data_IF_175340872981
#
_entry.id   IF_175340872981
#
_cell.length_a   1.000
_cell.length_b   1.000
_cell.length_c   1.000
_cell.angle_alpha   90.00
_cell.angle_beta   90.00
_cell.angle_gamma   90.00
#
_symmetry.space_group_name_H-M   'P 1'
#
loop_
_entity.id
_entity.type
_entity.pdbx_description
1 polymer ?
#
# COMPACT_ATOMS: atom_id res chain seq x y z
N UNK A 1 -14.26 17.02 10.52
CA UNK A 1 -14.54 15.86 11.07
C UNK A 1 -14.85 14.72 9.84
N UNK A 2 -15.80 15.24 9.48
CA UNK A 2 -16.43 14.08 8.24
C UNK A 2 -15.33 13.29 7.35
N UNK A 3 -13.68 14.58 6.45
CA UNK A 3 -13.23 14.06 5.15
C UNK A 3 -12.23 12.91 5.72
N UNK A 4 -11.92 12.84 7.23
CA UNK A 4 -10.88 12.20 8.00
C UNK A 4 -11.16 10.28 7.55
N UNK A 5 -12.10 9.97 7.41
CA UNK A 5 -12.85 8.50 7.57
C UNK A 5 -13.19 8.13 6.07
N UNK A 6 -13.41 9.16 4.81
CA UNK A 6 -13.48 9.04 4.04
C UNK A 6 -12.61 8.25 3.08
N UNK A 7 -11.46 8.34 3.72
CA UNK A 7 -10.27 7.62 3.00
C UNK A 7 -9.89 6.24 3.38
N UNK A 8 -10.54 5.77 4.68
CA UNK A 8 -10.64 4.66 5.34
C UNK A 8 -12.00 3.97 4.42
N UNK A 9 -12.77 4.19 4.31
CA UNK A 9 -14.16 4.13 3.64
C UNK A 9 -13.41 3.38 2.30
N UNK A 10 -13.25 4.60 0.95
CA UNK A 10 -12.55 4.47 -0.18
C UNK A 10 -11.75 3.15 -0.35
N UNK A 11 -10.74 3.03 1.03
CA UNK A 11 -9.79 1.86 0.80
C UNK A 11 -10.41 0.31 0.73
N UNK A 12 -11.42 0.82 2.41
CA UNK A 12 -12.10 -0.57 2.26
C UNK A 12 -12.89 -1.28 1.53
N UNK A 13 -13.36 0.02 0.43
CA UNK A 13 -14.43 -0.37 -0.51
C UNK A 13 -13.73 -0.68 -1.61
N UNK A 14 -12.60 -0.12 -2.51
CA UNK A 14 -11.76 -0.69 -3.24
C UNK A 14 -11.28 -2.61 -2.78
N UNK A 15 -10.52 -2.75 -1.54
CA UNK A 15 -10.36 -3.82 -1.28
C UNK A 15 -11.13 -4.80 -1.14
N UNK A 16 -12.48 -4.52 -0.94
CA UNK A 16 -14.01 -4.77 -0.74
C UNK A 16 -13.96 -5.51 -2.72
N UNK A 17 -14.40 -4.82 -3.62
CA UNK A 17 -14.43 -4.96 -4.71
C UNK A 17 -12.84 -5.96 -5.27
N UNK A 18 -12.31 -5.66 -5.26
CA UNK A 18 -11.10 -6.61 -5.49
C UNK A 18 -11.16 -7.97 -4.93
N UNK A 19 -11.57 -8.16 -3.54
CA UNK A 19 -11.77 -9.67 -3.12
C UNK A 19 -13.38 -10.26 -3.88
N UNK A 20 -14.49 -9.48 -4.10
CA UNK A 20 -15.49 -9.88 -4.58
C UNK A 20 -15.47 -10.52 -6.09
N UNK A 21 -13.88 -9.56 -6.89
CA UNK A 21 -13.82 -10.04 -8.03
C UNK A 21 -12.75 -11.69 -8.38
N UNK A 22 -12.01 -11.98 -7.16
CA UNK A 22 -11.89 -12.59 -6.98
C UNK A 22 -12.67 -14.36 -6.47
N UNK A 23 -13.75 -13.95 -5.32
CA UNK A 23 -14.74 -14.49 -5.21
C UNK A 23 -15.62 -15.02 -6.66
N UNK A 24 -16.12 -13.94 -7.55
CA UNK A 24 -16.60 -14.73 -8.37
C UNK A 24 -16.18 -15.50 -9.58
N UNK A 25 -13.82 -15.17 -9.61
CA UNK A 25 -13.53 -15.46 -10.62
C UNK A 25 -13.43 -17.25 -9.98
N UNK A 26 -13.38 -17.32 -9.03
CA UNK A 26 -13.17 -18.85 -8.40
C UNK A 26 -14.14 -19.54 -8.41
N UNK A 27 -15.55 -19.53 -8.55
CA UNK A 27 -17.01 -19.58 -7.99
C UNK A 27 -17.20 -19.88 -6.51
N UNK A 28 -17.02 -19.56 -5.52
CA UNK A 28 -16.82 -19.59 -4.54
C UNK A 28 -18.75 -20.31 -4.33
N UNK A 29 -19.36 -20.02 -4.81
CA UNK A 29 -20.66 -20.25 -4.76
C UNK A 29 -21.02 -22.30 -5.08
N UNK A 30 -19.72 -22.43 -6.05
CA UNK A 30 -20.29 -23.99 -6.49
C UNK A 30 -18.78 -24.57 -5.63
N UNK A 31 -18.58 -24.02 -4.47
CA UNK A 31 -17.71 -24.97 -3.64
C UNK A 31 -18.50 -25.68 -2.77
N UNK A 32 -18.15 -27.23 -2.80
CA UNK A 32 -19.05 -28.67 -2.06
C UNK A 32 -18.31 -28.68 -0.71
N UNK A 33 -17.24 -27.96 -0.82
CA UNK A 33 -16.38 -28.39 0.67
C UNK A 33 -15.70 -27.24 1.73
N UNK A 34 -16.01 -27.14 3.21
CA UNK A 34 -15.64 -25.65 3.49
C UNK A 34 -13.96 -26.05 3.65
N UNK A 35 -13.28 -26.72 3.42
CA UNK A 35 -12.17 -26.45 2.87
C UNK A 35 -11.99 -25.70 1.74
N UNK A 36 -12.25 -26.01 0.83
CA UNK A 36 -12.37 -24.87 -0.84
C UNK A 36 -12.63 -23.50 -0.06
N UNK A 37 -13.72 -23.37 0.25
CA UNK A 37 -14.29 -22.40 0.95
C UNK A 37 -13.46 -21.30 1.68
N UNK A 38 -13.34 -21.74 2.22
CA UNK A 38 -11.97 -21.26 3.28
C UNK A 38 -10.87 -21.12 2.69
N UNK A 39 -9.76 -21.63 1.58
CA UNK A 39 -8.86 -21.26 0.93
C UNK A 39 -9.35 -20.19 -0.17
N UNK A 40 -10.46 -20.07 -0.79
CA UNK A 40 -10.94 -19.07 -1.83
C UNK A 40 -11.18 -17.77 -0.84
N UNK A 41 -11.52 -18.00 0.40
CA UNK A 41 -11.94 -16.93 1.19
C UNK A 41 -10.16 -16.42 1.47
N UNK A 42 -9.40 -17.11 1.76
CA UNK A 42 -8.01 -16.86 2.07
C UNK A 42 -7.16 -16.00 1.10
N UNK A 43 -7.35 -16.47 0.02
CA UNK A 43 -6.73 -16.40 -1.11
C UNK A 43 -7.65 -14.98 -1.79
N UNK A 44 -8.35 -14.35 -1.91
CA UNK A 44 -9.54 -13.44 -1.86
C UNK A 44 -9.29 -12.09 -1.18
N UNK A 45 -8.74 -12.62 -0.20
CA UNK A 45 -8.46 -11.70 1.13
C UNK A 45 -7.54 -11.37 0.79
N UNK A 46 -6.33 -12.38 0.50
CA UNK A 46 -4.85 -12.05 0.68
C UNK A 46 -4.39 -11.01 -0.44
N UNK A 47 -4.65 -10.94 -1.60
CA UNK A 47 -4.31 -9.97 -2.49
C UNK A 47 -4.75 -8.55 -2.15
N UNK A 48 -5.63 -8.23 -1.55
CA UNK A 48 -5.99 -6.78 -1.37
C UNK A 48 -5.50 -6.03 -0.15
N UNK A 49 -5.30 -7.18 0.94
CA UNK A 49 -4.69 -6.89 2.10
C UNK A 49 -2.47 -6.73 1.83
N UNK A 50 -2.78 -7.16 0.98
CA UNK A 50 -0.67 -7.23 0.91
C UNK A 50 -0.53 -6.00 -0.17
N UNK A 51 -1.64 -5.74 -0.69
CA UNK A 51 -1.52 -4.63 -1.86
C UNK A 51 -1.52 -3.31 -1.28
N UNK A 52 -2.19 -2.95 -0.37
CA UNK A 52 -2.87 -1.96 0.10
C UNK A 52 -2.26 -2.38 1.78
N UNK A 53 -1.83 -3.06 2.38
CA UNK A 53 -1.03 -3.03 3.19
C UNK A 53 0.90 -2.88 3.30
N UNK A 54 1.10 -3.26 2.05
CA UNK A 54 2.62 -2.86 1.01
C UNK A 54 2.60 -1.78 0.74
N UNK A 55 1.55 -1.10 -0.02
CA UNK A 55 1.18 0.33 -0.24
C UNK A 55 1.69 1.07 0.92
N UNK A 56 0.86 0.75 2.25
CA UNK A 56 1.16 1.37 2.99
C UNK A 56 2.34 1.66 3.98
N UNK A 57 3.02 0.78 4.00
CA UNK A 57 4.21 0.42 4.22
C UNK A 57 5.68 0.72 3.66
N UNK A 58 5.37 1.00 2.18
CA UNK A 58 6.02 2.08 1.70
C UNK A 58 6.12 3.45 1.73
N UNK A 59 4.81 3.51 2.46
CA UNK A 59 4.30 5.24 2.12
C UNK A 59 5.22 5.45 3.76
N UNK A 60 4.74 4.64 4.55
CA UNK A 60 5.74 4.53 5.63
C UNK A 60 7.58 4.83 6.10
N UNK A 61 8.31 3.98 5.06
CA UNK A 61 8.88 4.30 4.80
C UNK A 61 9.64 5.40 3.99
N UNK A 62 9.01 5.54 2.86
CA UNK A 62 8.88 6.70 1.52
C UNK A 62 9.00 8.03 2.90
N UNK A 63 7.54 8.19 3.99
CA UNK A 63 8.00 9.26 4.81
C UNK A 63 9.29 9.51 5.69
N UNK A 64 9.57 8.25 6.12
CA UNK A 64 11.28 8.07 6.92
C UNK A 64 12.28 8.56 6.26
N UNK A 65 11.99 9.28 4.98
CA UNK A 65 13.09 9.83 3.76
C UNK A 65 14.18 8.51 2.81
N UNK A 66 13.89 7.06 3.20
CA UNK A 66 14.54 6.41 2.57
C UNK A 66 14.75 6.69 1.19
N UNK A 67 13.13 7.07 0.91
CA UNK A 67 13.34 7.34 -0.90
C UNK A 67 13.62 8.53 -1.38
N UNK A 68 13.76 9.61 -0.17
CA UNK A 68 14.16 10.89 -0.43
C UNK A 68 15.91 10.83 -0.83
N UNK A 69 16.31 10.17 -0.55
CA UNK A 69 17.93 9.80 -1.33
C UNK A 69 18.50 9.66 -2.30
N UNK A 70 17.21 8.77 -2.65
CA UNK A 70 17.47 8.32 -4.18
C UNK A 70 16.85 9.10 -5.07
N UNK A 71 15.53 9.95 -4.91
CA UNK A 71 14.71 11.07 -5.66
C UNK A 71 15.98 12.36 -5.62
N UNK A 72 16.69 12.26 -4.29
CA UNK A 72 17.47 13.58 -4.83
C UNK A 72 18.36 13.33 -5.92
N UNK A 73 19.52 12.49 -5.58
CA UNK A 73 20.45 11.88 -6.48
C UNK A 73 19.81 11.70 -7.75
N UNK A 74 19.21 11.38 -8.82
CA UNK A 74 18.09 11.75 -9.73
C UNK A 74 18.06 12.67 -10.26
N UNK A 75 17.38 13.91 -8.98
CA UNK A 75 17.16 15.55 -9.73
C UNK A 75 18.55 15.94 -9.81
N UNK A 76 19.86 15.33 -9.17
CA UNK A 76 20.99 16.52 -9.08
C UNK A 76 21.49 15.89 -10.44
N UNK A 77 21.72 14.51 -10.77
CA UNK A 77 22.02 14.32 -11.69
C UNK A 77 21.55 14.70 -13.41
N UNK A 78 19.73 14.60 -13.09
CA UNK A 78 18.76 15.45 -14.17
C UNK A 78 19.61 17.19 -14.31
N UNK A 79 19.89 17.79 -13.25
CA UNK A 79 19.72 18.82 -13.09
C UNK A 79 21.17 19.13 -13.98
N UNK A 80 22.41 18.43 -13.49
CA UNK A 80 23.58 18.24 -13.58
C UNK A 80 24.19 18.26 -15.72
N UNK A 81 22.72 17.04 -16.26
CA UNK A 81 23.10 16.61 -16.99
C UNK A 81 22.06 18.25 -18.24
N UNK A 82 21.25 18.81 -17.52
CA UNK A 82 20.19 19.97 -18.55
C UNK A 82 20.98 21.09 -18.08
N UNK A 83 21.44 21.61 -17.13
CA UNK A 83 22.01 23.25 -16.81
C UNK A 83 23.01 23.09 -16.63
N UNK A 84 23.84 22.22 -16.96
CA UNK A 84 25.69 22.84 -16.63
C UNK A 84 25.34 23.36 -14.88
N UNK A 85 27.34 23.09 -14.53
CA UNK A 85 27.12 23.52 -13.17
C UNK A 85 26.90 24.57 -12.67
N UNK A 86 26.48 25.74 -13.69
CA UNK A 86 26.16 27.05 -12.81
C UNK A 86 25.23 27.54 -12.16
N UNK A 87 24.36 26.47 -12.20
CA UNK A 87 23.14 26.41 -11.43
C UNK A 87 22.76 25.31 -10.38
N UNK A 88 24.35 24.68 -10.21
CA UNK A 88 23.89 23.64 -8.90
C UNK A 88 23.95 24.37 -7.41
N UNK A 89 24.30 25.54 -7.56
CA UNK A 89 24.20 26.30 -6.00
C UNK A 89 22.76 26.76 -5.54
N UNK A 90 21.74 26.70 -6.63
CA UNK A 90 20.48 27.34 -5.82
C UNK A 90 19.22 25.86 -5.59
N UNK A 91 19.86 24.84 -5.22
CA UNK A 91 19.43 24.03 -4.43
C UNK A 91 19.51 23.98 -3.31
N UNK A 92 20.19 24.75 -2.24
CA UNK A 92 20.71 24.72 -0.99
C UNK A 92 20.37 23.76 -0.40
N UNK A 93 21.21 22.83 0.49
CA UNK A 93 21.00 22.32 1.19
C UNK A 93 19.77 20.64 1.16
N UNK A 94 20.52 19.53 0.82
CA UNK A 94 19.00 18.40 1.45
C UNK A 94 18.43 18.72 2.38
N UNK A 95 18.64 18.94 3.47
CA UNK A 95 17.97 19.57 4.34
C UNK A 95 16.49 20.57 4.51
N UNK A 96 16.57 21.52 2.86
CA UNK A 96 15.45 22.43 2.63
C UNK A 96 14.65 21.53 1.83
N UNK A 97 15.45 21.20 1.01
CA UNK A 97 14.42 20.02 0.40
C UNK A 97 13.68 18.83 1.00
N UNK A 98 14.08 18.32 2.37
CA UNK A 98 13.29 17.58 3.34
C UNK A 98 12.33 18.27 4.00
N UNK A 99 12.49 19.68 4.36
CA UNK A 99 11.98 20.16 5.02
C UNK A 99 10.31 20.82 4.58
N UNK A 100 10.44 20.86 2.88
CA UNK A 100 9.26 21.19 2.72
C UNK A 100 8.51 20.12 1.63
N UNK A 101 9.03 18.85 2.19
CA UNK A 101 7.99 18.00 1.38
C UNK A 101 6.83 17.53 2.98
N UNK A 102 5.38 17.64 2.50
CA UNK A 102 4.59 17.44 3.19
C UNK A 102 4.39 15.50 3.12
N UNK A 103 4.38 15.46 4.31
CA UNK A 103 4.11 13.77 4.96
C UNK A 103 2.66 13.51 4.40
N UNK A 104 3.08 12.56 3.68
CA UNK A 104 1.45 11.83 3.41
C UNK A 104 1.00 10.80 3.99
N UNK A 105 -0.56 11.12 4.44
CA UNK A 105 -1.35 10.03 5.68
C UNK A 105 -1.15 8.80 5.21
N UNK A 106 -0.48 7.98 5.71
CA UNK A 106 -0.46 6.77 5.51
C UNK A 106 -1.30 5.50 6.66
N UNK A 107 -1.59 6.04 7.91
CA UNK A 107 -1.93 5.25 8.96
C UNK A 107 -3.16 4.71 8.78
N UNK A 108 -3.98 5.16 7.47
CA UNK A 108 -5.58 4.32 6.52
C UNK A 108 -5.04 3.14 5.93
N UNK A 109 -3.85 3.32 5.23
CA UNK A 109 -3.85 2.15 4.58
C UNK A 109 -3.16 1.06 5.49
N UNK A 110 -2.11 1.24 6.07
CA UNK A 110 -1.90 0.19 7.60
C UNK A 110 -3.20 -0.77 8.64
N UNK A 111 -4.03 0.46 8.65
CA UNK A 111 -4.89 0.14 9.38
C UNK A 111 -6.04 -0.99 8.49
N UNK A 112 -6.03 -0.51 7.55
CA UNK A 112 -6.91 -1.38 6.41
C UNK A 112 -6.61 -2.37 5.91
N UNK A 113 -5.36 -2.10 5.25
CA UNK A 113 -4.77 -3.48 4.84
C UNK A 113 -3.99 -4.30 6.02
N UNK A 114 -3.84 -3.97 6.79
CA UNK A 114 -3.08 -4.79 8.24
C UNK A 114 -5.15 -5.93 9.05
N UNK A 115 -5.78 -5.52 8.31
CA UNK A 115 -7.30 -6.26 9.18
C UNK A 115 -7.45 -7.25 7.79
N UNK A 116 -7.50 -6.78 7.12
CA UNK A 116 -7.43 -7.42 5.02
C UNK A 116 -6.64 -8.93 5.37
N UNK A 117 -5.45 -8.80 5.67
CA UNK A 117 -4.00 -9.08 5.57
C UNK A 117 -4.18 -10.33 6.93
N UNK A 118 -5.12 -9.83 8.54
CA UNK A 118 -5.39 -10.51 9.16
C UNK A 118 -6.24 -11.62 9.17
N UNK A 119 -7.36 -10.83 8.31
CA UNK A 119 -8.52 -12.12 7.75
C UNK A 119 -8.21 -13.15 7.23
N UNK A 120 -7.33 -12.74 6.01
CA UNK A 120 -6.34 -13.66 5.04
C UNK A 120 -5.53 -14.80 5.96
N UNK A 121 -4.67 -14.41 6.70
CA UNK A 121 -4.23 -15.19 7.79
C UNK A 121 -5.20 -16.12 8.65
N UNK A 122 -6.04 -15.43 9.06
CA UNK A 122 -7.49 -16.66 9.88
C UNK A 122 -7.91 -17.37 9.00
N UNK A 123 -8.06 -17.07 7.79
CA UNK A 123 -8.76 -18.06 6.57
C UNK A 123 -8.14 -19.35 6.75
N UNK A 124 -6.85 -18.77 6.04
CA UNK A 124 -5.55 -19.66 5.60
C UNK A 124 -5.35 -20.87 6.99
N UNK A 125 -5.16 -20.70 8.32
CA UNK A 125 -4.97 -21.44 9.11
C UNK A 125 -5.96 -22.03 9.89
N UNK A 126 -7.27 -21.74 9.61
CA UNK A 126 -8.73 -22.42 9.36
C UNK A 126 -8.64 -23.37 8.05
N UNK A 127 -7.93 -23.06 6.76
CA UNK A 127 -7.67 -24.08 6.02
C UNK A 127 -7.07 -25.34 6.15
N UNK A 128 -6.26 -25.25 7.12
CA UNK A 128 -5.07 -25.77 7.56
C UNK A 128 -5.57 -26.91 8.88
N UNK A 129 -6.30 -26.59 9.62
CA UNK A 129 -7.37 -26.97 10.45
C UNK A 129 -8.23 -27.96 9.87
N UNK A 130 -9.13 -27.92 9.11
CA UNK A 130 -9.98 -28.26 8.83
C UNK A 130 -9.61 -29.15 7.47
#
# INVERSE_FOLDING_TARGET
MRNKYIKYIIVTVIGILISLSIFSYRNLLNANNIRDIAYILSDGFLLPGVLILGAGLLLLVSNGGMFDIFTYSFKKMRAKKLYGEKRSSAYNSYYDYRMSKEKVPFGFLLIVGGIFFSLSVIFNIMFFYL
#
